data_IF_087417661597
#
_entry.id   IF_087417661597
#
_cell.length_a   1.000
_cell.length_b   1.000
_cell.length_c   1.000
_cell.angle_alpha   90.00
_cell.angle_beta   90.00
_cell.angle_gamma   90.00
#
_symmetry.space_group_name_H-M   'P 1'
#
loop_
_entity.id
_entity.type
_entity.pdbx_description
1 polymer ?
#
# COMPACT_ATOMS: atom_id res chain seq x y z
N UNK A 1 -4.56 8.56 -22.53
CA UNK A 1 -3.04 8.47 -22.03
C UNK A 1 -2.89 7.89 -20.76
N UNK A 2 -3.52 7.43 -19.94
CA UNK A 2 -3.22 6.71 -18.85
C UNK A 2 -3.29 5.43 -19.22
N UNK A 3 -4.58 4.71 -19.97
CA UNK A 3 -4.30 3.38 -20.76
C UNK A 3 -2.96 2.76 -21.25
N UNK A 4 -2.42 3.43 -21.94
CA UNK A 4 -0.85 3.06 -21.88
C UNK A 4 -0.40 2.95 -21.13
N UNK A 5 -0.49 4.09 -20.03
CA UNK A 5 1.00 3.85 -19.11
C UNK A 5 0.34 2.50 -18.10
N UNK A 6 -0.71 2.48 -18.02
CA UNK A 6 -1.58 0.98 -17.63
C UNK A 6 -1.16 -0.26 -18.02
N UNK A 7 -1.19 -0.04 -19.41
CA UNK A 7 -1.10 -1.87 -20.90
C UNK A 7 1.12 -1.88 -20.28
N UNK A 8 1.59 -0.97 -20.52
CA UNK A 8 2.56 -0.40 -20.35
C UNK A 8 3.17 -1.47 -18.89
N UNK A 9 2.94 -1.03 -17.44
CA UNK A 9 3.36 -1.20 -16.06
C UNK A 9 2.74 -3.33 -16.44
N UNK A 10 1.41 -3.38 -16.81
CA UNK A 10 1.11 -4.66 -17.09
C UNK A 10 2.22 -5.60 -17.58
N UNK A 11 2.60 -5.08 -18.84
CA UNK A 11 3.41 -5.75 -19.97
C UNK A 11 5.02 -5.83 -19.07
N UNK A 12 5.53 -4.93 -18.33
CA UNK A 12 6.53 -4.98 -17.59
C UNK A 12 6.22 -5.05 -16.22
N UNK A 13 5.87 -5.86 -15.42
CA UNK A 13 5.76 -5.80 -14.27
C UNK A 13 6.78 -6.77 -13.51
N UNK A 14 6.75 -7.64 -13.98
CA UNK A 14 8.33 -8.36 -13.52
C UNK A 14 9.66 -7.77 -13.33
N UNK A 15 9.62 -6.79 -14.29
CA UNK A 15 10.93 -6.64 -14.79
C UNK A 15 11.13 -5.17 -13.67
N UNK A 16 9.68 -4.08 -13.71
CA UNK A 16 9.97 -3.43 -12.44
C UNK A 16 9.69 -3.71 -11.48
N UNK A 17 9.59 -4.84 -10.70
CA UNK A 17 9.55 -5.10 -9.49
C UNK A 17 11.00 -5.76 -9.59
N UNK A 18 11.72 -6.28 -10.03
CA UNK A 18 12.86 -6.48 -9.96
C UNK A 18 14.22 -5.24 -9.85
N UNK A 19 13.69 -4.32 -10.79
CA UNK A 19 14.39 -3.20 -10.78
C UNK A 19 13.96 -1.86 -9.44
N UNK A 20 13.06 -2.17 -9.13
CA UNK A 20 12.51 -1.51 -7.78
C UNK A 20 12.81 -1.93 -6.69
N UNK A 21 13.67 -3.60 -6.43
CA UNK A 21 13.91 -3.81 -5.35
C UNK A 21 15.77 -3.70 -5.52
N UNK A 22 15.89 -3.65 -6.55
CA UNK A 22 17.56 -3.66 -6.59
C UNK A 22 17.76 -1.62 -6.17
N UNK A 23 16.76 -1.47 -6.90
CA UNK A 23 17.13 0.40 -6.47
C UNK A 23 17.02 0.40 -4.77
N UNK A 24 15.68 -0.52 -4.27
CA UNK A 24 15.51 -0.19 -2.68
C UNK A 24 16.76 -0.36 -2.02
N UNK A 25 17.80 -1.47 -2.66
CA UNK A 25 19.14 -2.07 -1.98
C UNK A 25 19.94 -0.94 -1.87
N UNK A 26 20.31 0.05 -3.26
CA UNK A 26 21.16 1.25 -3.93
C UNK A 26 20.93 2.06 -2.63
N UNK A 27 19.36 2.41 -2.69
CA UNK A 27 18.55 3.58 -1.71
C UNK A 27 19.33 3.82 -0.34
N UNK A 28 18.67 2.71 0.12
CA UNK A 28 19.14 1.92 1.47
C UNK A 28 20.85 1.88 1.93
N UNK A 29 21.66 1.66 1.02
CA UNK A 29 22.90 1.63 1.16
C UNK A 29 23.26 3.17 1.09
N UNK A 30 22.53 4.22 0.21
CA UNK A 30 22.88 5.24 0.13
C UNK A 30 22.25 6.10 1.65
N UNK A 31 21.40 5.48 2.19
CA UNK A 31 20.76 6.60 3.40
C UNK A 31 21.49 5.97 4.43
N UNK A 32 22.08 4.82 4.05
CA UNK A 32 22.85 4.31 5.84
C UNK A 32 24.51 4.78 5.54
N UNK A 33 24.67 5.51 4.32
CA UNK A 33 26.38 5.91 4.46
C UNK A 33 26.80 7.73 5.19
N UNK A 34 25.42 8.43 5.45
CA UNK A 34 25.61 9.28 6.32
C UNK A 34 24.44 10.07 7.04
N UNK A 35 24.27 10.51 8.49
CA UNK A 35 23.29 10.92 9.28
C UNK A 35 22.12 11.59 8.42
N UNK A 36 22.98 13.09 7.44
CA UNK A 36 21.80 13.62 6.30
C UNK A 36 21.52 12.69 5.35
N UNK A 37 21.62 11.59 5.00
CA UNK A 37 20.81 10.94 3.73
C UNK A 37 20.35 10.05 4.16
N UNK A 38 20.17 9.68 5.75
CA UNK A 38 19.35 8.90 6.73
C UNK A 38 17.93 9.05 6.61
N UNK A 39 17.98 11.31 6.79
CA UNK A 39 17.49 11.62 6.97
C UNK A 39 16.65 11.86 6.21
N UNK A 40 16.96 11.93 4.82
CA UNK A 40 16.27 12.37 3.67
C UNK A 40 15.68 10.82 3.57
N UNK A 41 16.48 10.04 3.83
CA UNK A 41 15.55 8.51 3.79
C UNK A 41 14.50 7.90 3.86
N UNK A 42 14.34 8.65 5.10
CA UNK A 42 13.20 8.45 6.23
C UNK A 42 12.07 9.35 5.81
N UNK A 43 12.46 10.17 5.61
CA UNK A 43 11.34 11.43 4.74
C UNK A 43 10.81 10.56 3.77
N UNK A 44 11.36 10.76 2.34
CA UNK A 44 11.42 9.37 1.43
C UNK A 44 10.36 8.44 1.81
N UNK A 45 10.60 7.60 2.83
CA UNK A 45 9.85 6.49 3.41
C UNK A 45 8.34 6.65 3.84
N UNK A 46 8.73 7.55 4.29
CA UNK A 46 7.33 8.65 5.21
C UNK A 46 6.14 8.67 3.78
N UNK A 47 6.96 9.38 3.35
CA UNK A 47 5.99 10.24 1.87
C UNK A 47 5.59 8.51 0.59
N UNK A 48 6.23 7.90 1.03
CA UNK A 48 6.31 7.03 -0.10
C UNK A 48 4.52 5.57 0.85
N UNK A 49 5.08 5.76 2.51
CA UNK A 49 3.99 5.23 3.20
C UNK A 49 2.77 5.86 3.26
N UNK A 50 2.66 7.07 2.87
CA UNK A 50 1.07 8.04 2.33
C UNK A 50 0.53 7.44 1.17
N UNK A 51 1.61 7.25 0.30
CA UNK A 51 1.48 7.56 -1.04
C UNK A 51 0.32 5.80 -1.17
N UNK A 52 1.36 4.96 -0.60
CA UNK A 52 0.34 3.48 -1.02
C UNK A 52 -0.74 3.62 0.08
N UNK A 53 -0.65 4.63 0.93
CA UNK A 53 -1.95 4.50 2.27
C UNK A 53 -2.89 5.32 0.99
N UNK A 54 -2.74 5.98 0.44
CA UNK A 54 -3.77 6.64 -0.33
C UNK A 54 -4.25 6.19 -1.14
N UNK A 55 -3.34 5.44 -2.23
CA UNK A 55 -3.85 4.77 -3.49
C UNK A 55 -5.48 4.14 -3.51
N UNK A 56 -5.31 3.10 -2.50
CA UNK A 56 -6.67 2.65 -2.17
C UNK A 56 -7.86 3.65 -2.24
N UNK A 57 -7.75 4.64 -1.88
CA UNK A 57 -8.58 5.70 -1.05
C UNK A 57 -9.20 6.12 -2.65
N UNK A 58 -7.43 7.09 -3.50
CA UNK A 58 -7.84 7.16 -4.96
C UNK A 58 -8.69 6.21 -5.66
N UNK A 59 -8.40 5.13 -5.77
CA UNK A 59 -8.78 4.09 -6.49
C UNK A 59 -10.23 3.81 -6.78
N UNK A 60 -10.88 3.95 -4.95
CA UNK A 60 -12.00 3.25 -4.74
C UNK A 60 -13.11 4.18 -4.42
N UNK A 61 -13.07 5.25 -4.05
CA UNK A 61 -13.22 6.32 -3.97
C UNK A 61 -13.64 7.42 -4.95
N UNK A 62 -12.44 7.91 -5.90
CA UNK A 62 -12.45 8.58 -6.97
C UNK A 62 -12.58 7.75 -8.97
N UNK A 63 -12.29 6.45 -8.67
CA UNK A 63 -11.94 5.76 -10.00
C UNK A 63 -11.04 5.88 -10.44
N UNK A 64 -10.29 6.56 -9.88
CA UNK A 64 -8.85 6.56 -10.33
C UNK A 64 -7.85 5.61 -10.88
N UNK A 65 -7.81 4.84 -12.01
CA UNK A 65 -7.26 4.15 -12.62
C UNK A 65 -6.33 3.60 -12.38
N UNK A 66 -5.25 4.17 -12.55
CA UNK A 66 -3.80 4.21 -12.43
C UNK A 66 -3.32 4.11 -10.65
N UNK A 67 -3.98 4.23 -9.69
CA UNK A 67 -4.00 3.94 -8.39
C UNK A 67 -4.43 2.66 -8.15
N UNK A 68 -4.80 1.87 -8.84
CA UNK A 68 -5.40 0.74 -8.63
C UNK A 68 -4.29 -0.26 -9.20
N UNK A 69 -3.67 0.57 -10.32
CA UNK A 69 -2.39 -0.38 -11.10
C UNK A 69 -1.46 -0.13 -10.39
N UNK A 70 -1.07 0.75 -9.52
CA UNK A 70 0.16 0.89 -8.71
C UNK A 70 -0.33 0.43 -7.28
N UNK A 71 -1.44 -0.43 -6.97
CA UNK A 71 -1.15 -0.80 -6.07
C UNK A 71 -0.77 -2.60 -6.17
N UNK A 72 -0.49 -2.96 -7.09
CA UNK A 72 0.43 -4.31 -7.38
C UNK A 72 1.91 -4.18 -6.98
N UNK A 73 1.99 -2.50 -6.84
CA UNK A 73 3.62 -2.74 -6.48
C UNK A 73 4.01 -2.44 -4.77
N UNK A 74 2.88 -2.54 -4.28
CA UNK A 74 2.81 -2.46 -2.75
C UNK A 74 4.16 -2.81 -2.12
N UNK A 75 3.87 -3.84 -2.33
CA UNK A 75 4.57 -4.94 -1.65
C UNK A 75 6.67 -4.52 -2.22
N UNK A 76 6.69 -3.89 -3.12
CA UNK A 76 8.04 -3.86 -4.13
C UNK A 76 8.25 -2.34 -2.99
N UNK A 77 7.21 -0.85 -2.55
CA UNK A 77 7.41 0.04 -2.19
C UNK A 77 7.69 -0.33 -0.97
N UNK A 78 6.76 -1.20 -0.38
CA UNK A 78 6.54 -1.74 1.31
C UNK A 78 8.16 -2.04 1.43
N UNK A 79 8.67 -2.99 0.48
CA UNK A 79 10.87 -2.96 0.86
C UNK A 79 11.10 -2.26 1.11
N UNK A 80 10.59 -1.07 -0.07
CA UNK A 80 11.66 -0.06 0.04
C UNK A 80 11.86 1.23 1.53
N UNK A 81 10.35 1.32 1.50
CA UNK A 81 9.89 1.78 2.88
C UNK A 81 10.87 0.95 3.81
N UNK A 82 10.73 -0.19 3.68
CA UNK A 82 11.70 -0.94 5.29
C UNK A 82 12.89 -0.74 5.20
N UNK A 83 14.08 -0.67 4.11
CA UNK A 83 15.08 -0.47 3.97
C UNK A 83 15.52 0.55 4.19
N UNK A 84 14.87 1.73 3.86
CA UNK A 84 15.08 3.09 4.44
C UNK A 84 15.10 3.48 5.51
N UNK A 85 13.88 2.57 6.26
CA UNK A 85 13.45 3.04 7.37
C UNK A 85 14.91 1.90 8.54
N UNK A 86 15.06 1.48 7.85
CA UNK A 86 16.23 0.28 9.01
C UNK A 86 17.48 1.27 8.58
N UNK A 87 17.97 1.47 7.19
CA UNK A 87 19.18 2.54 7.26
C UNK A 87 18.90 3.49 8.25
N UNK A 88 17.74 4.50 8.30
CA UNK A 88 17.76 5.59 9.24
C UNK A 88 17.61 4.93 10.91
N UNK A 89 17.19 3.68 11.41
CA UNK A 89 17.35 3.04 12.46
C UNK A 89 18.61 3.02 12.76
N UNK A 90 19.37 2.35 11.86
CA UNK A 90 20.81 2.08 11.96
C UNK A 90 21.72 3.32 11.99
N UNK A 91 21.21 4.38 12.05
CA UNK A 91 21.90 6.17 11.93
C UNK A 91 21.50 6.78 13.42
N UNK A 92 20.76 5.78 13.80
CA UNK A 92 20.22 6.57 15.33
C UNK A 92 20.83 5.29 16.23
N UNK A 93 21.25 4.50 16.36
CA UNK A 93 21.77 3.82 17.25
C UNK A 93 22.34 4.62 18.63
N UNK A 94 23.67 5.14 17.69
CA UNK A 94 24.46 5.71 18.53
C UNK A 94 24.57 6.72 19.86
N UNK A 95 23.04 7.31 19.45
CA UNK A 95 22.07 8.18 19.79
C UNK A 95 21.49 7.46 20.73
N UNK A 96 20.83 6.56 20.75
CA UNK A 96 19.38 5.82 21.83
C UNK A 96 20.08 5.73 23.16
N UNK A 97 21.12 6.02 23.82
CA UNK A 97 20.84 6.04 24.76
C UNK A 97 21.03 7.26 25.36
N UNK A 98 21.96 8.17 24.88
CA UNK A 98 21.81 9.69 25.03
C UNK A 98 20.26 9.88 24.89
N UNK A 99 19.60 9.67 23.90
CA UNK A 99 17.83 10.39 23.60
C UNK A 99 17.27 9.15 25.26
N UNK A 100 17.61 8.52 25.43
CA UNK A 100 17.05 7.47 26.07
C UNK A 100 16.69 8.12 27.97
N UNK A 101 18.19 8.76 27.90
CA UNK A 101 18.40 9.37 29.31
C UNK A 101 17.84 10.45 29.55
N UNK A 102 17.62 11.56 28.58
CA UNK A 102 16.89 12.88 28.20
C UNK A 102 15.83 12.91 27.88
N UNK A 103 15.10 12.34 27.12
CA UNK A 103 13.97 11.94 26.07
C UNK A 103 13.15 10.91 25.82
N UNK A 104 13.15 10.27 27.12
CA UNK A 104 12.58 8.76 26.91
C UNK A 104 10.99 8.49 26.10
N UNK A 105 10.38 9.38 26.04
CA UNK A 105 9.00 9.27 25.64
C UNK A 105 9.20 9.41 23.71
N UNK A 106 10.20 10.30 23.49
CA UNK A 106 10.79 10.63 21.91
C UNK A 106 11.39 9.16 21.85
N UNK A 107 12.03 8.73 21.93
CA UNK A 107 12.48 6.98 21.55
C UNK A 107 11.63 5.98 21.75
N UNK A 108 10.93 6.45 22.36
CA UNK A 108 9.64 5.45 22.58
C UNK A 108 8.79 5.37 21.11
N UNK A 109 8.78 7.06 20.69
CA UNK A 109 7.61 7.18 19.43
C UNK A 109 8.29 7.11 18.47
N UNK A 110 9.65 7.11 18.87
CA UNK A 110 10.86 6.85 17.37
C UNK A 110 11.11 5.53 17.00
N UNK A 111 11.08 4.12 18.58
CA UNK A 111 11.66 3.17 17.94
C UNK A 111 10.13 2.54 17.50
N UNK A 112 8.89 2.88 18.10
CA UNK A 112 7.77 1.73 18.01
C UNK A 112 7.22 1.70 16.80
N UNK A 113 7.27 2.90 15.54
CA UNK A 113 6.90 2.65 14.09
C UNK A 113 8.00 1.62 13.22
N UNK A 114 9.46 1.96 14.24
CA UNK A 114 10.24 1.32 12.96
C UNK A 114 9.97 -0.11 13.18
N UNK A 115 9.73 -0.68 14.60
CA UNK A 115 9.65 -2.39 14.99
C UNK A 115 8.12 -2.36 13.82
N UNK A 116 7.14 -1.86 13.59
CA UNK A 116 5.90 -1.80 13.24
C UNK A 116 5.93 -1.86 11.48
N UNK A 117 7.19 -1.27 11.39
CA UNK A 117 7.42 -1.18 9.64
C UNK A 117 8.57 -2.27 9.75
N UNK A 118 9.64 -3.16 10.50
CA UNK A 118 10.04 -3.84 10.23
C UNK A 118 9.44 -5.56 10.35
N UNK A 119 8.03 -5.57 11.05
CA UNK A 119 7.33 -6.78 10.75
C UNK A 119 6.56 -6.49 9.50
N UNK A 120 6.03 -5.94 9.02
CA UNK A 120 5.06 -5.38 7.91
C UNK A 120 6.06 -5.67 6.87
N UNK A 121 7.45 -5.08 7.05
CA UNK A 121 8.39 -5.48 5.42
C UNK A 121 8.42 -7.10 5.64
N UNK A 122 8.95 -7.65 6.69
CA UNK A 122 9.35 -9.05 6.75
C UNK A 122 8.39 -9.92 6.61
N UNK A 123 6.78 -9.53 6.74
CA UNK A 123 5.93 -10.21 6.32
C UNK A 123 5.29 -9.66 5.08
N UNK A 124 6.03 -8.83 4.11
CA UNK A 124 5.61 -8.37 3.22
C UNK A 124 6.09 -9.42 1.53
N UNK A 125 5.79 -10.49 1.99
CA UNK A 125 5.97 -11.48 0.81
C UNK A 125 4.89 -13.05 0.69
N UNK A 126 4.52 -13.45 -0.48
CA UNK A 126 3.62 -14.52 -0.72
C UNK A 126 3.55 -15.62 0.34
N UNK A 127 5.18 -16.03 0.88
CA UNK A 127 4.70 -17.15 1.89
C UNK A 127 4.55 -16.83 3.31
N UNK A 128 4.47 -15.43 3.71
CA UNK A 128 3.77 -15.06 5.00
C UNK A 128 2.22 -14.67 4.33
N UNK A 129 1.95 -14.11 3.20
CA UNK A 129 0.59 -13.95 2.85
C UNK A 129 -0.03 -15.41 2.79
N UNK A 130 0.37 -16.96 2.38
CA UNK A 130 -0.26 -17.74 2.78
C UNK A 130 -0.28 -18.78 3.65
N UNK A 131 0.72 -18.33 4.55
CA UNK A 131 0.85 -18.90 5.91
C UNK A 131 -0.25 -18.00 7.13
N UNK A 132 0.20 -16.91 6.71
CA UNK A 132 -0.89 -15.94 8.37
C UNK A 132 -2.58 -16.03 7.21
N UNK A 133 -3.03 -16.15 6.15
CA UNK A 133 -3.71 -15.63 5.48
C UNK A 133 -4.99 -14.92 5.97
N UNK A 134 -5.90 -14.94 6.19
CA UNK A 134 -6.89 -13.54 6.89
C UNK A 134 -6.03 -12.85 8.07
N UNK A 135 -5.14 -13.43 8.62
CA UNK A 135 -4.52 -12.49 9.48
C UNK A 135 -3.53 -11.98 9.05
N UNK A 136 -2.84 -11.73 7.97
CA UNK A 136 -1.94 -11.23 7.11
C UNK A 136 -2.38 -9.73 7.15
N UNK A 137 -4.19 -9.43 6.63
CA UNK A 137 -5.11 -8.84 6.43
C UNK A 137 -4.91 -8.10 7.49
N UNK A 138 -4.82 -8.55 8.67
CA UNK A 138 -5.35 -7.96 10.32
C UNK A 138 -3.52 -7.05 10.22
N UNK A 139 -2.75 -7.77 10.69
CA UNK A 139 -1.25 -7.67 10.75
C UNK A 139 -0.81 -6.16 9.78
N UNK A 140 -1.38 -6.27 8.49
CA UNK A 140 -1.04 -4.95 7.57
C UNK A 140 -1.68 -3.98 7.84
N UNK A 141 -2.57 -3.72 8.40
CA UNK A 141 -3.74 -2.61 9.15
C UNK A 141 -2.74 -1.71 10.29
N UNK A 142 -1.54 -2.48 10.68
CA UNK A 142 -1.35 -1.76 11.31
C UNK A 142 -0.56 -0.78 10.78
N UNK A 143 0.17 -0.61 9.76
CA UNK A 143 0.69 0.85 8.48
C UNK A 143 -0.15 2.18 9.03
N UNK A 144 -1.07 1.49 9.80
CA UNK A 144 -2.36 3.12 9.22
C UNK A 144 -2.00 3.57 10.43
N UNK A 145 -1.31 3.30 11.87
CA UNK A 145 -0.77 3.81 13.05
C UNK A 145 0.54 4.47 12.79
N UNK A 146 1.12 3.93 12.05
CA UNK A 146 2.29 5.00 11.77
C UNK A 146 2.87 5.85 11.82
N UNK A 147 2.10 6.76 10.61
CA UNK A 147 1.77 8.03 10.50
C UNK A 147 1.36 8.63 11.84
N UNK A 148 0.82 8.32 12.31
CA UNK A 148 0.13 9.06 13.53
C UNK A 148 1.72 8.54 14.68
N UNK A 149 2.27 7.93 14.77
CA UNK A 149 3.02 7.70 15.52
C UNK A 149 4.19 8.59 15.41
N UNK A 150 4.66 8.23 13.71
CA UNK A 150 5.39 9.45 13.43
C UNK A 150 5.04 11.02 13.77
N UNK A 151 4.18 11.39 13.59
CA UNK A 151 3.38 12.96 13.78
C UNK A 151 3.78 13.09 15.30
N UNK A 152 3.28 12.20 16.02
CA UNK A 152 3.70 12.15 17.39
C UNK A 152 5.19 12.77 17.88
N UNK A 153 6.19 11.75 17.39
CA UNK A 153 7.08 12.27 17.64
C UNK A 153 7.63 13.30 16.92
N UNK A 154 7.21 13.61 15.93
CA UNK A 154 7.69 14.85 15.35
C UNK A 154 7.35 15.73 15.98
N UNK A 155 6.07 16.42 16.91
CA UNK A 155 5.38 17.02 17.23
C UNK A 155 6.38 17.00 18.72
N UNK A 156 6.92 16.19 19.16
CA UNK A 156 7.96 15.59 20.51
C UNK A 156 9.09 16.52 20.31
N UNK A 157 9.43 16.20 19.15
CA UNK A 157 11.11 17.27 18.54
C UNK A 157 10.69 18.30 18.48
N UNK A 158 9.58 18.70 18.60
CA UNK A 158 9.16 20.67 18.57
C UNK A 158 9.33 20.79 16.68
N UNK A 159 9.80 19.86 15.76
CA UNK A 159 9.91 20.17 14.43
C UNK A 159 8.55 20.59 13.82
N UNK A 160 9.09 21.73 12.83
CA UNK A 160 7.98 22.30 12.12
C UNK A 160 6.99 21.12 10.82
N UNK A 161 7.64 19.88 10.70
CA UNK A 161 7.35 18.87 9.72
C UNK A 161 6.04 18.11 10.03
N UNK A 162 5.53 18.63 11.54
CA UNK A 162 4.41 18.60 12.16
C UNK A 162 3.06 19.13 11.73
N UNK A 163 2.86 20.21 11.09
CA UNK A 163 1.71 20.35 10.32
C UNK A 163 1.69 20.00 8.93
N UNK A 164 2.50 19.66 7.96
CA UNK A 164 1.98 18.97 6.94
C UNK A 164 2.02 17.75 7.36
N UNK A 165 2.18 17.07 7.98
CA UNK A 165 1.95 15.75 8.57
C UNK A 165 0.45 15.48 9.15
N UNK A 166 0.26 16.39 10.33
CA UNK A 166 -1.16 16.65 10.69
C UNK A 166 -2.55 16.69 9.29
N UNK A 167 -2.00 17.66 8.21
CA UNK A 167 -2.71 17.62 6.78
C UNK A 167 -2.91 16.55 6.29
N UNK A 168 -2.05 16.02 5.82
CA UNK A 168 -1.54 14.34 5.99
C UNK A 168 -2.59 13.37 6.22
N UNK A 169 -2.05 13.44 7.40
CA UNK A 169 -3.30 12.44 8.64
C UNK A 169 -4.51 13.26 7.86
N UNK A 170 -5.19 13.94 8.80
CA UNK A 170 -6.28 14.63 8.47
C UNK A 170 -7.30 13.99 6.82
N UNK A 171 -6.35 14.26 5.90
CA UNK A 171 -6.55 14.05 4.88
C UNK A 171 -7.18 12.79 4.75
N UNK A 172 -6.12 11.80 5.08
CA UNK A 172 -6.36 10.17 5.24
C UNK A 172 -7.50 9.58 6.31
N UNK A 173 -7.89 9.96 6.88
CA UNK A 173 -8.47 9.80 7.87
C UNK A 173 -10.09 10.11 7.42
N UNK A 174 -10.26 11.48 6.62
CA UNK A 174 -11.47 11.71 5.90
C UNK A 174 -11.64 10.92 4.54
N UNK A 175 -10.57 10.27 3.73
CA UNK A 175 -10.69 9.68 2.93
C UNK A 175 -11.33 8.14 3.23
N UNK A 176 -10.51 7.63 4.67
CA UNK A 176 -11.20 6.57 5.35
C UNK A 176 -12.38 6.57 5.53
N UNK A 177 -12.97 7.73 5.95
CA UNK A 177 -14.19 7.69 6.15
C UNK A 177 -15.24 7.46 5.02
N UNK A 178 -14.94 8.36 3.78
CA UNK A 178 -15.68 8.33 2.40
C UNK A 178 -15.29 6.79 1.65
N UNK A 179 -14.67 6.15 2.31
CA UNK A 179 -14.23 4.90 2.21
C UNK A 179 -15.01 3.53 2.09
N UNK A 180 -15.00 4.14 3.89
CA UNK A 180 -15.78 2.79 4.68
C UNK A 180 -17.26 3.52 4.68
N UNK A 181 -17.31 4.57 4.02
CA UNK A 181 -19.03 4.73 3.78
C UNK A 181 -19.82 4.67 2.51
N UNK A 182 -19.06 4.03 2.08
CA UNK A 182 -19.58 3.65 0.66
C UNK A 182 -19.77 4.61 -0.27
N UNK A 183 -19.06 6.01 -0.17
CA UNK A 183 -19.36 6.77 -0.94
C UNK A 183 -18.09 6.43 -2.18
N UNK A 184 -18.85 6.80 -3.52
CA UNK A 184 -17.89 7.03 -4.80
C UNK A 184 -18.19 7.89 -5.61
N UNK A 185 -16.76 8.36 -5.69
CA UNK A 185 -17.31 9.49 -7.10
C UNK A 185 -17.47 9.50 -8.41
N UNK A 186 -17.61 8.54 -8.68
CA UNK A 186 -17.82 7.49 -10.05
C UNK A 186 -18.82 6.77 -10.32
N UNK A 187 -19.16 6.62 -11.68
CA UNK A 187 -20.61 5.35 -11.73
C UNK A 187 -20.03 4.59 -12.54
N UNK A 188 -20.42 3.19 -12.27
CA UNK A 188 -19.58 2.11 -13.07
C UNK A 188 -21.17 2.11 -13.93
N UNK A 189 -21.16 2.34 -15.42
CA UNK A 189 -22.41 1.25 -16.01
C UNK A 189 -22.40 -0.25 -16.09
N UNK A 190 -22.84 -0.52 -15.45
CA UNK A 190 -23.06 -1.74 -15.80
C UNK A 190 -23.95 -2.49 -16.93
N UNK A 191 -23.14 -2.23 -18.27
CA UNK A 191 -24.06 -2.44 -19.25
C UNK A 191 -23.79 -3.97 -19.87
N UNK A 192 -24.94 -4.26 -20.46
CA UNK A 192 -24.37 -6.32 -21.42
C UNK A 192 -23.69 -5.81 -22.05
N UNK A 193 -22.16 -7.13 -21.08
CA UNK A 193 -21.06 -6.93 -21.84
C UNK A 193 -21.06 -8.45 -22.56
N UNK A 194 -20.47 -8.66 -23.69
CA UNK A 194 -20.20 -9.59 -24.52
C UNK A 194 -19.56 -11.05 -23.31
N UNK A 195 -20.28 -12.29 -23.76
CA UNK A 195 -20.15 -13.63 -23.15
C UNK A 195 -18.56 -13.44 -23.28
N UNK A 196 -17.91 -14.04 -22.19
CA UNK A 196 -16.52 -13.98 -22.07
C UNK A 196 -15.68 -12.54 -21.42
N UNK A 197 -16.57 -11.46 -21.27
CA UNK A 197 -15.69 -10.23 -21.09
C UNK A 197 -14.70 -10.41 -19.88
N UNK A 198 -13.80 -10.11 -19.47
CA UNK A 198 -12.77 -10.24 -18.40
C UNK A 198 -13.41 -8.71 -17.73
N UNK A 199 -12.93 -9.07 -16.24
CA UNK A 199 -13.28 -7.38 -15.63
C UNK A 199 -11.87 -7.60 -14.57
N UNK A 200 -11.62 -6.08 -14.31
CA UNK A 200 -10.41 -5.82 -13.46
C UNK A 200 -10.83 -5.18 -12.36
N UNK A 201 -10.38 -5.36 -11.11
CA UNK A 201 -10.59 -4.89 -9.64
C UNK A 201 -9.99 -3.57 -9.86
N UNK A 202 -10.53 -2.49 -9.91
CA UNK A 202 -9.83 -1.12 -9.57
C UNK A 202 -9.10 -1.17 -8.42
N UNK A 203 -9.07 -2.04 -7.43
CA UNK A 203 -8.40 -1.17 -6.07
C UNK A 203 -7.12 -2.09 -6.30
N UNK A 204 -6.78 -3.37 -7.19
CA UNK A 204 -5.61 -4.09 -6.76
C UNK A 204 -5.29 -5.15 -8.28
N UNK A 205 -6.13 -4.67 -9.16
CA UNK A 205 -5.77 -4.74 -10.86
C UNK A 205 -6.12 -6.60 -10.65
N UNK A 206 -6.43 -7.28 -9.57
CA UNK A 206 -7.07 -8.84 -10.18
C UNK A 206 -8.07 -8.78 -11.47
N UNK A 207 -7.43 -9.81 -12.15
CA UNK A 207 -8.25 -9.82 -13.21
C UNK A 207 -9.53 -10.95 -13.10
N UNK A 208 -10.64 -10.70 -12.95
CA UNK A 208 -11.22 -12.04 -13.33
C UNK A 208 -11.89 -12.21 -14.84
N UNK A 209 -11.36 -13.63 -15.10
CA UNK A 209 -11.63 -14.29 -16.65
C UNK A 209 -12.48 -15.32 -16.45
N UNK A 210 -13.68 -15.26 -16.88
CA UNK A 210 -14.62 -16.09 -16.91
C UNK A 210 -14.15 -17.41 -17.46
N UNK A 211 -13.20 -18.06 -17.91
CA UNK A 211 -13.05 -18.83 -18.43
C UNK A 211 -12.18 -19.75 -17.23
N UNK A 212 -11.63 -19.23 -16.62
CA UNK A 212 -10.94 -19.74 -15.22
C UNK A 212 -12.19 -19.75 -14.08
N UNK A 213 -12.29 -18.76 -13.94
CA UNK A 213 -13.59 -18.74 -12.73
C UNK A 213 -12.57 -17.83 -11.59
N UNK A 214 -12.71 -18.39 -10.20
CA UNK A 214 -12.09 -18.53 -8.51
C UNK A 214 -12.72 -19.54 -8.37
N UNK A 215 -11.84 -20.90 -8.22
CA UNK A 215 -12.22 -21.80 -7.90
C UNK A 215 -12.10 -21.83 -6.35
N UNK A 216 -11.32 -21.46 -5.71
CA UNK A 216 -10.59 -21.13 -4.41
C UNK A 216 -11.93 -19.88 -3.54
N UNK A 217 -12.44 -19.43 -4.48
CA UNK A 217 -13.91 -18.05 -3.95
C UNK A 217 -15.02 -18.85 -4.06
N UNK A 218 -14.91 -20.62 -4.49
CA UNK A 218 -16.01 -20.94 -4.78
C UNK A 218 -16.86 -20.81 -6.29
N UNK A 219 -16.32 -20.03 -7.41
CA UNK A 219 -16.76 -19.13 -8.45
C UNK A 219 -15.94 -20.38 -9.70
N UNK A 220 -16.96 -21.50 -10.50
CA UNK A 220 -16.22 -22.47 -11.42
C UNK A 220 -16.03 -21.82 -12.59
N UNK A 221 -15.27 -22.22 -13.15
CA UNK A 221 -15.03 -22.17 -14.45
C UNK A 221 -16.12 -21.73 -15.63
N UNK A 222 -16.09 -20.69 -16.48
CA UNK A 222 -17.32 -20.96 -17.25
C UNK A 222 -18.26 -19.70 -16.75
N UNK A 223 -17.89 -19.60 -15.68
CA UNK A 223 -18.86 -18.38 -14.88
C UNK A 223 -18.74 -17.37 -15.25
N UNK A 224 -19.90 -15.78 -15.86
CA UNK A 224 -19.66 -15.02 -16.36
C UNK A 224 -19.79 -14.17 -15.32
N UNK A 225 -19.08 -12.92 -15.22
CA UNK A 225 -19.16 -12.09 -14.32
C UNK A 225 -20.61 -11.21 -13.43
N UNK A 226 -21.32 -11.29 -14.18
CA UNK A 226 -22.92 -11.16 -13.95
C UNK A 226 -22.86 -12.28 -13.18
N UNK A 227 -22.93 -13.59 -13.56
CA UNK A 227 -23.40 -14.35 -12.67
C UNK A 227 -23.03 -14.96 -11.43
N UNK A 228 -21.64 -13.81 -11.15
CA UNK A 228 -21.29 -14.42 -9.63
C UNK A 228 -22.07 -14.30 -8.95
N UNK A 229 -22.17 -14.29 -7.88
CA UNK A 229 -22.90 -14.56 -6.25
C UNK A 229 -22.08 -12.72 -6.10
N UNK A 230 -23.39 -11.87 -5.65
CA UNK A 230 -22.87 -10.16 -4.79
C UNK A 230 -22.74 -10.41 -3.52
N UNK A 231 -21.87 -11.70 -2.66
CA UNK A 231 -21.36 -11.86 -1.65
C UNK A 231 -19.75 -12.04 -2.31
N UNK A 232 -19.52 -12.39 -3.15
CA UNK A 232 -18.18 -12.73 -3.20
C UNK A 232 -17.36 -11.63 -3.54
N UNK A 233 -16.01 -11.71 -3.02
CA UNK A 233 -15.13 -10.98 -2.88
C UNK A 233 -13.50 -11.13 -3.81
N UNK A 234 -13.44 -9.86 -4.05
CA UNK A 234 -11.94 -10.16 -5.00
C UNK A 234 -10.79 -11.04 -4.36
N UNK A 235 -10.11 -12.30 -4.57
CA UNK A 235 -9.62 -12.86 -3.86
C UNK A 235 -8.26 -12.30 -3.47
N UNK A 236 -7.69 -11.49 -3.93
CA UNK A 236 -6.45 -10.67 -3.76
C UNK A 236 -6.60 -9.24 -2.59
N UNK A 237 -8.01 -8.56 -2.82
CA UNK A 237 -8.25 -7.55 -1.69
C UNK A 237 -9.23 -7.11 -1.35
N UNK A 238 -10.02 -8.50 -1.09
CA UNK A 238 -11.73 -8.36 -0.58
C UNK A 238 -12.70 -7.81 -0.77
N UNK A 239 -12.49 -6.31 -1.98
CA UNK A 239 -13.49 -5.78 -2.33
C UNK A 239 -14.45 -6.08 -2.94
N UNK A 240 -15.47 -5.70 -3.51
CA UNK A 240 -16.96 -5.92 -4.13
C UNK A 240 -17.44 -6.32 -5.37
N UNK A 241 -18.04 -6.86 -5.80
CA UNK A 241 -18.31 -6.85 -7.30
C UNK A 241 -17.83 -5.71 -8.01
N UNK A 242 -18.87 -4.86 -7.45
CA UNK A 242 -19.24 -3.11 -7.65
C UNK A 242 -17.84 -2.85 -7.63
N UNK A 243 -16.68 -2.66 -7.69
CA UNK A 243 -15.30 -2.60 -7.21
C UNK A 243 -14.68 -3.15 -9.10
N UNK A 244 -14.83 -3.79 -9.84
CA UNK A 244 -14.51 -4.23 -11.04
C UNK A 244 -15.03 -3.37 -11.95
N UNK A 245 -14.33 -2.98 -13.32
CA UNK A 245 -14.67 -2.52 -14.19
C UNK A 245 -14.42 -3.69 -15.58
N UNK A 246 -15.02 -3.47 -16.93
CA UNK A 246 -14.18 -4.04 -18.22
C UNK A 246 -13.39 -3.61 -18.25
N UNK A 247 -12.40 -4.93 -18.62
CA UNK A 247 -10.97 -5.27 -19.05
C UNK A 247 -10.72 -5.29 -20.60
N UNK A 248 -10.12 -4.01 -21.10
CA UNK A 248 -10.26 -4.02 -22.91
C UNK A 248 -8.34 -4.36 -22.88
N UNK A 249 -8.35 -5.19 -23.45
CA UNK A 249 -6.77 -5.96 -23.76
C UNK A 249 -6.21 -4.51 -24.72
#
# INVERSE_FOLDING_TARGET
MFSKLDNFLWKHEKKIKIITLLLALVAGFFAASSWKNSLIGASVALYLLYAILFFPIFSRVFGIKIFGTLLKFREEIGILIGVLSLAHLYQMLPYIEMFAKSKPILVIFGILPQIIILILTLTSNEFSRKKLGKNWKKLHRLAYIVPILIMIQIGLAKNWAIFPLAILNILFVIGKILEFSGKKFYKIEMKNFPKGQKFICVPCGFIYDPAIGDPDGGIAPGTEFSDIPDDWRCPECGVNKADFVPYEE
#
